data_IF_774735805277
#
_entry.id   IF_774735805277
#
_cell.length_a   1.000
_cell.length_b   1.000
_cell.length_c   1.000
_cell.angle_alpha   90.00
_cell.angle_beta   90.00
_cell.angle_gamma   90.00
#
_symmetry.space_group_name_H-M   'P 1'
#
loop_
_entity.id
_entity.type
_entity.pdbx_description
1 polymer ?
#
# COMPACT_ATOMS: atom_id res chain seq x y z
N UNK A 1 -16.56 30.06 0.09
CA UNK A 1 -16.39 29.91 -1.51
C UNK A 1 -14.84 29.50 -1.69
N UNK A 2 -13.87 28.12 -1.39
CA UNK A 2 -13.14 28.31 -1.57
C UNK A 2 -13.16 27.06 -3.18
N UNK A 3 -12.09 27.77 -3.58
CA UNK A 3 -11.89 27.41 -5.04
C UNK A 3 -11.17 25.88 -4.98
N UNK A 4 -11.68 24.38 -5.30
CA UNK A 4 -10.89 23.37 -5.31
C UNK A 4 -10.10 23.47 -6.53
N UNK A 5 -8.66 23.85 -5.91
CA UNK A 5 -8.17 23.78 -7.56
C UNK A 5 -7.81 22.24 -8.39
N UNK A 6 -8.33 22.95 -9.37
CA UNK A 6 -8.82 21.69 -10.87
C UNK A 6 -7.30 21.41 -11.16
N UNK A 7 -6.49 20.76 -10.46
CA UNK A 7 -5.51 19.92 -11.13
C UNK A 7 -6.10 18.50 -11.46
N UNK A 8 -5.35 18.39 -13.18
CA UNK A 8 -5.14 17.97 -13.75
C UNK A 8 -5.48 16.46 -13.52
N UNK A 9 -6.79 15.35 -12.99
CA UNK A 9 -6.44 14.33 -12.11
C UNK A 9 -5.78 13.29 -13.25
N UNK A 10 -5.21 13.34 -14.14
CA UNK A 10 -4.08 12.47 -14.98
C UNK A 10 -3.01 13.06 -14.52
N UNK A 11 -2.83 13.96 -13.57
CA UNK A 11 -1.39 14.35 -13.23
C UNK A 11 -0.63 14.24 -12.02
N UNK A 12 -1.69 13.78 -10.96
CA UNK A 12 -1.39 13.60 -9.45
C UNK A 12 -2.22 12.56 -8.89
N UNK A 13 -1.68 11.80 -7.99
CA UNK A 13 -2.54 10.90 -6.77
C UNK A 13 -3.25 11.44 -6.53
N UNK A 14 -5.21 10.52 -6.29
CA UNK A 14 -5.69 10.98 -6.00
C UNK A 14 -6.25 9.96 -4.45
N UNK A 15 -6.65 9.97 -4.09
CA UNK A 15 -7.50 9.28 -2.41
C UNK A 15 -8.34 8.34 -2.93
N UNK A 16 -8.44 7.05 -2.69
CA UNK A 16 -8.57 5.94 -3.23
C UNK A 16 -10.72 6.47 -3.80
N UNK A 17 -10.97 7.08 -2.72
CA UNK A 17 -12.25 6.95 -2.68
C UNK A 17 -12.96 8.30 -4.07
N UNK A 18 -12.11 9.11 -3.84
CA UNK A 18 -11.82 10.17 -4.74
C UNK A 18 -11.82 9.68 -6.14
N UNK A 19 -10.68 9.25 -6.55
CA UNK A 19 -10.29 7.94 -7.61
C UNK A 19 -11.08 7.66 -8.07
N UNK A 20 -12.23 6.87 -7.47
CA UNK A 20 -12.90 5.48 -8.23
C UNK A 20 -14.17 6.51 -8.35
N UNK A 21 -14.52 7.37 -7.87
CA UNK A 21 -15.88 8.46 -8.43
C UNK A 21 -15.69 9.08 -9.80
N UNK A 22 -13.78 9.38 -9.90
CA UNK A 22 -13.41 10.18 -11.18
C UNK A 22 -13.26 9.09 -12.43
N UNK A 23 -12.70 8.10 -12.06
CA UNK A 23 -12.19 7.10 -12.65
C UNK A 23 -12.73 6.87 -14.08
N UNK A 24 -13.97 6.80 -14.02
CA UNK A 24 -15.15 6.16 -15.01
C UNK A 24 -14.90 7.24 -15.92
N UNK A 25 -14.88 8.39 -15.61
CA UNK A 25 -15.05 9.63 -16.39
C UNK A 25 -13.68 10.06 -17.40
N UNK A 26 -12.73 9.79 -16.70
CA UNK A 26 -11.28 10.08 -17.48
C UNK A 26 -10.73 8.45 -18.03
N UNK A 27 -11.07 7.82 -17.50
CA UNK A 27 -10.47 6.03 -18.15
C UNK A 27 -11.68 5.46 -19.13
N UNK A 28 -12.66 6.49 -20.00
CA UNK A 28 -13.31 5.88 -20.82
C UNK A 28 -13.01 5.26 -21.77
N UNK A 29 -11.72 5.80 -21.87
CA UNK A 29 -10.96 5.33 -23.23
C UNK A 29 -10.07 4.33 -22.85
N UNK A 30 -9.92 3.74 -21.93
CA UNK A 30 -9.18 2.58 -21.24
C UNK A 30 -9.74 1.59 -20.74
N UNK A 31 -11.08 1.50 -20.30
CA UNK A 31 -11.93 0.96 -19.75
C UNK A 31 -11.37 -0.69 -19.77
N UNK A 32 -11.31 -1.19 -21.39
CA UNK A 32 -11.18 -2.40 -22.43
C UNK A 32 -9.47 -2.84 -21.79
N UNK A 33 -8.90 -1.95 -21.57
CA UNK A 33 -7.18 -2.31 -21.07
C UNK A 33 -7.42 -3.13 -20.13
N UNK A 34 -6.42 -4.33 -20.37
CA UNK A 34 -6.11 -4.83 -19.06
C UNK A 34 -4.95 -3.94 -18.32
N UNK A 35 -5.14 -4.16 -17.00
CA UNK A 35 -4.32 -3.77 -16.40
C UNK A 35 -3.67 -4.16 -15.26
N UNK A 36 -2.42 -3.71 -14.47
CA UNK A 36 -2.22 -4.22 -13.35
C UNK A 36 -1.88 -3.45 -12.22
N UNK A 37 -2.29 -4.05 -11.20
CA UNK A 37 -2.50 -3.23 -9.59
C UNK A 37 -0.71 -3.42 -9.18
N UNK A 38 -0.56 -2.25 -8.52
CA UNK A 38 0.48 -2.93 -7.88
C UNK A 38 0.69 -1.56 -6.77
N UNK A 39 0.85 -2.23 -5.38
CA UNK A 39 0.66 -1.50 -4.33
C UNK A 39 1.69 -1.17 -3.39
N UNK A 40 2.05 -0.05 -3.40
CA UNK A 40 3.50 0.37 -2.75
C UNK A 40 3.13 0.90 -0.89
N UNK A 41 4.03 0.39 -0.03
CA UNK A 41 3.75 -0.02 1.13
C UNK A 41 5.11 0.64 1.86
N UNK A 42 5.37 1.62 2.88
CA UNK A 42 6.31 2.08 3.47
C UNK A 42 5.91 2.74 4.09
N UNK A 43 6.82 3.48 5.04
CA UNK A 43 7.18 4.42 5.87
C UNK A 43 7.75 5.69 5.59
N UNK A 44 7.36 6.78 5.73
CA UNK A 44 8.06 8.08 5.24
C UNK A 44 9.49 8.04 6.35
N UNK A 45 10.39 8.77 5.03
CA UNK A 45 11.56 9.03 5.84
C UNK A 45 12.22 10.89 5.84
N UNK A 46 12.41 11.51 6.89
CA UNK A 46 13.02 12.98 6.81
C UNK A 46 13.34 13.06 5.87
N UNK A 47 14.46 12.54 4.76
CA UNK A 47 15.14 13.13 3.45
C UNK A 47 14.27 12.42 2.13
N UNK A 48 13.38 11.35 2.16
CA UNK A 48 13.00 10.79 1.27
C UNK A 48 11.60 9.91 1.41
N UNK A 49 10.39 10.48 0.66
CA UNK A 49 9.18 10.11 0.59
C UNK A 49 8.76 8.60 -0.13
N UNK A 50 7.90 7.74 0.08
CA UNK A 50 7.95 6.38 -0.34
C UNK A 50 7.51 6.47 -1.81
N UNK A 51 6.64 7.67 -2.22
CA UNK A 51 6.42 7.27 -3.43
C UNK A 51 7.76 8.02 -4.35
N UNK A 52 8.76 8.39 -3.55
CA UNK A 52 9.88 9.27 -4.55
C UNK A 52 10.80 8.37 -5.43
N UNK A 53 10.60 7.11 -5.58
CA UNK A 53 11.25 6.24 -6.17
C UNK A 53 10.20 5.37 -7.35
N UNK A 54 8.88 6.20 -7.36
CA UNK A 54 7.95 5.88 -8.07
C UNK A 54 7.82 7.08 -9.15
N UNK A 55 8.19 8.07 -8.85
CA UNK A 55 7.59 9.33 -9.25
C UNK A 55 9.41 9.32 -10.25
N UNK A 56 10.31 8.70 -9.64
CA UNK A 56 11.95 9.29 -10.39
C UNK A 56 11.39 7.85 -11.61
N UNK A 57 10.96 7.01 -11.03
CA UNK A 57 11.01 6.06 -11.98
C UNK A 57 9.53 6.13 -13.40
N UNK A 58 8.74 6.84 -12.71
CA UNK A 58 7.28 7.38 -14.03
C UNK A 58 8.00 8.71 -14.17
N UNK A 59 9.13 9.44 -13.91
CA UNK A 59 9.35 10.75 -14.76
C UNK A 59 8.43 11.86 -14.29
N UNK A 60 7.93 11.68 -13.20
CA UNK A 60 6.71 12.30 -13.41
C UNK A 60 6.17 12.60 -11.24
N UNK A 61 6.14 13.53 -10.78
CA UNK A 61 5.56 13.95 -9.10
C UNK A 61 4.20 13.68 -9.42
N UNK A 62 4.19 12.91 -8.75
CA UNK A 62 3.01 11.91 -8.88
C UNK A 62 1.80 12.00 -7.52
N UNK A 63 2.86 11.06 -6.64
CA UNK A 63 2.96 11.24 -5.10
C UNK A 63 3.44 12.12 -4.62
N UNK A 64 3.02 13.11 -3.47
CA UNK A 64 3.35 13.96 -2.65
C UNK A 64 4.58 13.68 -1.77
N UNK A 65 5.42 14.09 -1.70
CA UNK A 65 7.03 13.73 -1.24
C UNK A 65 6.25 13.37 0.60
N UNK A 66 5.30 14.06 1.11
CA UNK A 66 4.88 13.61 2.85
C UNK A 66 3.36 13.67 2.59
N UNK A 67 2.74 12.45 3.13
CA UNK A 67 1.00 12.50 3.68
C UNK A 67 0.83 13.96 4.00
N UNK A 68 -0.12 14.40 3.54
CA UNK A 68 -1.02 15.49 3.91
C UNK A 68 -2.37 14.76 4.98
N UNK A 69 -2.16 16.03 5.79
CA UNK A 69 -3.59 15.60 6.88
C UNK A 69 -4.66 15.30 6.21
N UNK A 70 -5.24 14.83 4.97
CA UNK A 70 -6.68 14.76 4.71
C UNK A 70 -6.13 13.49 4.28
N UNK A 71 -4.94 12.93 3.82
CA UNK A 71 -4.72 11.67 2.93
C UNK A 71 -3.97 10.80 3.99
N UNK A 72 -4.36 11.06 5.65
CA UNK A 72 -3.42 9.84 6.80
C UNK A 72 -4.48 8.97 6.76
N UNK A 73 -3.63 7.60 6.83
CA UNK A 73 -4.42 6.19 6.86
C UNK A 73 -5.31 5.97 5.81
N UNK A 74 -5.39 6.21 4.57
CA UNK A 74 -5.86 6.35 3.49
C UNK A 74 -4.70 5.72 2.39
N UNK A 75 -5.46 5.26 1.09
CA UNK A 75 -5.16 4.84 0.22
C UNK A 75 -4.86 5.84 -1.29
N UNK A 76 -3.59 6.34 -1.68
CA UNK A 76 -3.68 7.11 -2.88
C UNK A 76 -3.61 6.25 -4.45
N UNK A 77 -4.29 6.68 -5.23
CA UNK A 77 -4.44 5.81 -6.55
C UNK A 77 -3.81 6.35 -7.72
N UNK A 78 -3.03 5.64 -8.81
CA UNK A 78 -2.42 6.67 -9.90
C UNK A 78 -2.47 5.87 -10.69
N UNK A 79 -3.40 6.19 -12.02
CA UNK A 79 -3.09 5.54 -13.33
C UNK A 79 -2.20 5.50 -14.22
N UNK A 80 -0.94 4.74 -14.34
CA UNK A 80 0.20 5.19 -15.68
C UNK A 80 -0.75 4.65 -16.94
N UNK A 81 -1.16 5.50 -17.83
CA UNK A 81 -1.44 5.30 -19.14
C UNK A 81 -0.18 4.30 -20.15
N UNK A 82 0.84 4.66 -19.53
CA UNK A 82 2.16 4.22 -20.58
C UNK A 82 2.46 2.80 -20.34
N UNK A 83 2.24 2.34 -19.27
CA UNK A 83 2.71 1.25 -18.71
C UNK A 83 1.35 0.42 -18.64
N UNK A 84 0.07 0.71 -18.36
CA UNK A 84 -1.58 0.57 -18.24
C UNK A 84 -1.24 -0.50 -16.68
N UNK A 85 -0.26 0.32 -15.41
CA UNK A 85 -0.51 0.09 -14.81
C UNK A 85 -1.24 1.16 -12.99
N UNK A 86 -1.92 0.58 -12.73
CA UNK A 86 -2.55 1.32 -11.61
C UNK A 86 -1.73 0.59 -10.35
N UNK A 87 -1.09 2.29 -9.52
CA UNK A 87 -0.39 2.36 -8.62
C UNK A 87 -1.78 2.73 -7.37
N UNK A 88 -1.23 1.79 -6.30
CA UNK A 88 -1.38 2.42 -4.96
C UNK A 88 -0.56 2.26 -3.34
N UNK A 89 -1.02 3.80 -3.01
CA UNK A 89 0.15 3.95 -2.36
C UNK A 89 -0.51 3.77 -0.74
N UNK A 90 0.22 2.99 0.00
CA UNK A 90 -0.63 3.29 1.27
C UNK A 90 -0.16 4.25 1.95
N UNK A 91 -1.10 5.26 2.93
CA UNK A 91 -0.64 6.44 4.08
C UNK A 91 -1.19 5.11 5.26
N UNK A 92 0.67 4.89 5.84
CA UNK A 92 0.23 4.16 7.86
C UNK A 92 0.28 4.87 8.82
N UNK A 93 0.00 4.01 9.38
CA UNK A 93 -0.07 5.18 11.29
C UNK A 93 1.51 5.68 11.38
N UNK A 94 2.10 4.93 10.88
CA UNK A 94 3.73 5.03 10.79
C UNK A 94 4.12 6.42 10.34
N UNK A 95 3.12 6.88 9.35
CA UNK A 95 3.36 8.70 9.12
C UNK A 95 3.90 9.55 9.44
N UNK A 96 4.00 10.69 9.85
CA UNK A 96 4.66 11.76 10.36
C UNK A 96 3.39 12.31 10.51
N UNK A 97 2.15 12.28 9.45
CA UNK A 97 1.28 13.44 9.96
C UNK A 97 0.60 12.89 10.48
N UNK A 98 0.60 11.50 10.44
CA UNK A 98 -0.67 9.98 11.83
C UNK A 98 -0.33 10.51 13.01
N UNK A 99 1.26 10.10 13.16
CA UNK A 99 1.71 10.14 14.56
C UNK A 99 1.03 11.27 15.34
N UNK A 100 1.47 12.72 14.62
CA UNK A 100 1.17 14.26 14.65
C UNK A 100 -0.18 14.02 15.31
N UNK A 101 -1.05 13.63 14.63
CA UNK A 101 -2.71 13.45 14.98
C UNK A 101 -2.57 12.46 16.37
N UNK A 102 -2.42 11.61 16.39
CA UNK A 102 -2.37 10.55 17.96
C UNK A 102 -1.59 11.10 18.88
N UNK A 103 -0.32 12.20 18.56
CA UNK A 103 0.31 12.48 20.33
C UNK A 103 -0.17 13.48 20.44
N UNK A 104 -1.29 14.73 19.50
CA UNK A 104 -1.85 15.68 19.91
C UNK A 104 -3.04 15.53 21.20
N UNK A 105 -3.28 16.14 21.98
CA UNK A 105 -3.89 16.15 23.41
C UNK A 105 -5.53 15.92 22.69
N UNK A 106 -6.20 15.02 23.58
CA UNK A 106 -7.60 14.39 22.67
C UNK A 106 -8.29 13.83 24.42
N UNK A 107 -9.13 14.89 24.32
CA UNK A 107 -9.61 14.66 25.85
C UNK A 107 -10.30 13.18 26.28
N UNK A 108 -10.98 12.72 24.94
CA UNK A 108 -12.03 11.58 24.35
C UNK A 108 -11.34 10.20 24.85
N UNK A 109 -9.73 10.34 24.46
CA UNK A 109 -9.52 8.64 24.09
C UNK A 109 -7.69 9.28 24.61
N UNK A 110 -6.99 8.08 25.03
CA UNK A 110 -5.70 7.99 25.63
C UNK A 110 -5.08 7.50 24.49
N UNK A 111 -3.37 7.87 24.70
CA UNK A 111 -2.82 7.59 23.94
C UNK A 111 -2.64 6.24 23.04
N UNK A 112 -2.74 4.80 24.11
CA UNK A 112 -2.74 3.67 23.40
C UNK A 112 -4.09 3.61 22.67
N UNK A 113 -5.04 3.88 23.19
CA UNK A 113 -6.53 3.56 22.06
C UNK A 113 -6.37 4.23 20.70
N UNK A 114 -6.03 5.47 20.48
CA UNK A 114 -5.70 6.01 19.26
C UNK A 114 -4.36 5.58 18.76
N UNK A 115 -3.78 5.05 19.03
CA UNK A 115 -2.60 4.43 18.15
C UNK A 115 -3.08 3.00 17.76
N UNK A 116 -3.95 2.28 18.83
CA UNK A 116 -4.61 0.96 18.50
C UNK A 116 -5.34 0.75 17.18
N UNK A 117 -5.85 2.26 17.41
CA UNK A 117 -6.97 2.49 16.09
C UNK A 117 -6.44 2.96 15.10
N UNK A 118 -5.04 3.03 15.01
CA UNK A 118 -4.33 3.76 13.72
C UNK A 118 -4.01 2.23 13.02
N UNK A 119 -3.21 1.74 14.25
CA UNK A 119 -2.63 -0.28 13.78
C UNK A 119 -3.79 -0.89 13.37
N UNK A 120 -5.25 -1.13 13.51
CA UNK A 120 -6.33 -1.50 13.37
C UNK A 120 -6.39 -1.13 11.99
N UNK A 121 -6.88 0.10 11.20
CA UNK A 121 -6.86 0.79 10.37
C UNK A 121 -5.75 -0.01 9.56
N UNK A 122 -4.83 0.34 9.86
CA UNK A 122 -3.58 -0.18 8.30
C UNK A 122 -3.81 -1.46 8.39
N UNK A 123 -4.36 -2.51 9.18
CA UNK A 123 -4.29 -3.60 8.94
C UNK A 123 -5.26 -3.98 7.67
N UNK A 124 -6.47 -3.44 7.69
CA UNK A 124 -7.67 -2.93 7.24
C UNK A 124 -7.37 -2.64 5.43
N UNK A 125 -6.09 -1.43 5.59
CA UNK A 125 -5.62 -1.27 4.92
C UNK A 125 -5.06 -2.23 3.88
N UNK A 126 -3.84 -2.26 4.61
CA UNK A 126 -3.15 -4.03 3.66
C UNK A 126 -4.17 -5.03 3.51
N UNK A 127 -4.88 -5.49 4.37
CA UNK A 127 -5.96 -6.48 3.76
C UNK A 127 -6.43 -5.74 2.40
N UNK A 128 -7.36 -5.06 2.23
CA UNK A 128 -7.78 -4.19 1.17
C UNK A 128 -6.39 -4.27 -0.32
N UNK A 129 -5.56 -3.93 -0.16
CA UNK A 129 -4.64 -4.59 -0.89
C UNK A 129 -4.45 -5.47 -0.94
N UNK A 130 -4.33 -6.53 -0.62
CA UNK A 130 -3.73 -8.23 -0.71
C UNK A 130 -4.73 -8.58 -1.79
N UNK A 131 -6.15 -7.70 -1.43
CA UNK A 131 -7.39 -8.55 -1.96
C UNK A 131 -7.10 -8.52 -3.75
N UNK A 132 -6.96 -7.27 -3.84
CA UNK A 132 -7.11 -6.20 -5.43
C UNK A 132 -5.45 -5.85 -5.82
N UNK A 133 -4.36 -5.93 -5.38
CA UNK A 133 -3.22 -6.33 -6.27
C UNK A 133 -2.58 -7.02 -6.69
N UNK A 134 -1.78 -7.12 -7.18
CA UNK A 134 -1.12 -8.13 -8.50
C UNK A 134 0.18 -8.31 -7.92
N UNK A 135 0.67 -7.03 -7.22
CA UNK A 135 2.24 -7.16 -6.61
C UNK A 135 2.13 -6.20 -5.40
N UNK A 136 2.60 -6.20 -4.16
CA UNK A 136 2.73 -5.36 -3.23
C UNK A 136 4.05 -5.50 -2.84
N UNK A 137 4.85 -3.79 -2.89
CA UNK A 137 5.95 -3.22 -2.93
C UNK A 137 6.05 -3.17 -1.72
N UNK A 138 7.01 -3.43 -0.15
CA UNK A 138 7.52 -2.78 0.70
C UNK A 138 9.00 -2.29 0.47
N UNK A 139 8.36 -0.57 0.69
CA UNK A 139 9.33 0.11 0.42
C UNK A 139 10.04 0.77 2.23
N UNK A 140 11.04 0.07 2.45
CA UNK A 140 12.11 -0.01 3.61
C UNK A 140 13.31 0.80 3.48
N UNK A 141 13.37 2.31 4.41
CA UNK A 141 14.50 2.95 4.01
C UNK A 141 15.46 2.39 4.93
N UNK A 142 15.65 1.28 6.08
CA UNK A 142 16.61 0.53 6.86
C UNK A 142 16.83 -0.66 6.15
N UNK A 143 18.17 -1.17 6.15
CA UNK A 143 18.94 -2.65 5.48
C UNK A 143 18.27 -3.46 6.46
N UNK A 144 17.91 -3.10 6.94
CA UNK A 144 17.07 -4.69 8.01
C UNK A 144 15.66 -5.10 7.89
N UNK A 145 15.23 -5.63 7.82
CA UNK A 145 13.75 -6.38 7.85
C UNK A 145 12.61 -6.11 9.37
N UNK A 146 11.91 -5.00 8.72
CA UNK A 146 11.04 -5.32 10.12
C UNK A 146 10.26 -6.10 10.12
N UNK A 147 10.28 -6.27 11.52
CA UNK A 147 9.50 -7.89 12.42
C UNK A 147 8.58 -7.10 12.71
N UNK A 148 8.24 -5.88 12.72
CA UNK A 148 6.88 -5.60 12.73
C UNK A 148 5.87 -5.87 11.73
N UNK A 149 6.58 -5.31 10.55
CA UNK A 149 5.58 -5.76 9.63
C UNK A 149 5.22 -7.54 9.18
N UNK A 150 6.24 -8.06 9.89
CA UNK A 150 5.31 -9.76 9.63
C UNK A 150 4.29 -10.28 10.76
N UNK A 151 4.29 -9.38 11.93
CA UNK A 151 3.29 -8.97 12.82
C UNK A 151 1.90 -8.93 11.88
N UNK A 152 2.04 -7.49 11.53
CA UNK A 152 1.34 -6.90 11.06
C UNK A 152 0.50 -7.62 9.36
N UNK A 153 1.34 -8.47 9.11
CA UNK A 153 1.12 -9.46 7.70
C UNK A 153 0.33 -10.42 8.46
N UNK A 154 0.73 -11.01 9.57
CA UNK A 154 -0.01 -11.94 9.90
C UNK A 154 -1.20 -11.75 10.50
N UNK A 155 -1.56 -10.52 11.11
CA UNK A 155 -2.36 -9.92 11.82
C UNK A 155 -3.38 -9.97 10.02
N UNK A 156 -2.68 -9.13 9.10
CA UNK A 156 -3.68 -8.82 7.51
C UNK A 156 -4.62 -10.70 7.62
N UNK A 157 -3.63 -11.42 7.45
CA UNK A 157 -3.77 -13.18 6.76
C UNK A 157 -4.82 -13.30 8.04
N UNK A 158 -5.12 -13.43 9.57
CA UNK A 158 -5.93 -13.89 10.18
C UNK A 158 -7.23 -12.91 9.58
N UNK A 159 -7.25 -12.00 9.92
CA UNK A 159 -8.06 -11.01 9.45
C UNK A 159 -8.96 -12.08 8.53
N UNK A 160 -8.38 -12.05 7.43
CA UNK A 160 -8.84 -12.46 6.22
C UNK A 160 -9.29 -14.35 6.24
N UNK A 161 -9.16 -14.81 6.74
CA UNK A 161 -8.85 -16.51 7.36
C UNK A 161 -10.45 -16.20 8.56
N UNK A 162 -10.62 -15.07 9.10
CA UNK A 162 -11.90 -14.67 9.59
C UNK A 162 -13.21 -15.11 8.38
N UNK A 163 -14.28 -15.87 9.31
CA UNK A 163 -14.63 -16.40 8.31
C UNK A 163 -15.84 -15.87 7.79
N UNK A 164 -16.27 -14.70 8.70
CA UNK A 164 -17.57 -14.05 8.02
C UNK A 164 -17.01 -12.88 6.93
N UNK A 165 -15.55 -12.19 6.90
CA UNK A 165 -15.27 -11.28 6.25
C UNK A 165 -14.65 -12.26 4.74
N UNK A 166 -14.54 -13.24 4.68
CA UNK A 166 -13.95 -13.93 3.47
C UNK A 166 -15.52 -14.28 2.60
N UNK A 167 -16.39 -14.62 3.09
CA UNK A 167 -17.28 -15.33 3.10
C UNK A 167 -18.17 -13.82 2.50
N UNK A 168 -18.30 -12.65 2.81
CA UNK A 168 -18.68 -11.18 2.36
C UNK A 168 -18.20 -11.11 1.33
N UNK A 169 -16.88 -10.81 1.94
CA UNK A 169 -15.82 -10.09 0.25
C UNK A 169 -16.00 -11.64 -0.78
N UNK A 170 -16.30 -12.66 -0.73
CA UNK A 170 -16.78 -13.56 -2.15
C UNK A 170 -17.93 -13.34 -3.07
N UNK A 171 -18.93 -13.27 -1.32
CA UNK A 171 -20.40 -12.86 -1.98
C UNK A 171 -20.50 -11.59 -2.79
N UNK A 172 -19.62 -10.23 -2.46
CA UNK A 172 -19.33 -9.22 -3.09
C UNK A 172 -18.91 -9.17 -4.21
N UNK A 173 -17.58 -9.99 -4.49
CA UNK A 173 -17.04 -10.47 -5.87
C UNK A 173 -17.94 -11.23 -6.86
N UNK A 174 -18.65 -12.43 -6.72
CA UNK A 174 -19.60 -12.63 -7.13
C UNK A 174 -20.61 -12.07 -7.43
N UNK A 175 -21.18 -10.79 -6.88
CA UNK A 175 -22.32 -9.57 -7.27
C UNK A 175 -21.49 -9.10 -7.91
N UNK A 176 -20.32 -8.17 -8.14
CA UNK A 176 -19.93 -7.34 -9.02
C UNK A 176 -19.49 -7.94 -10.14
N UNK A 177 -18.11 -9.20 -10.14
CA UNK A 177 -17.18 -9.41 -11.70
C UNK A 177 -18.08 -10.51 -12.26
N UNK A 178 -18.61 -11.15 -12.24
CA UNK A 178 -19.55 -12.34 -13.04
C UNK A 178 -18.52 -13.15 -13.78
N UNK A 179 -16.74 -12.68 -12.93
CA UNK A 179 -15.99 -13.36 -13.68
C UNK A 179 -15.00 -15.26 -13.84
N UNK A 180 -14.77 -15.08 -12.91
CA UNK A 180 -14.19 -16.30 -12.17
C UNK A 180 -14.28 -16.83 -11.20
N UNK A 181 -14.86 -17.63 -10.93
CA UNK A 181 -15.23 -18.99 -9.48
C UNK A 181 -14.12 -18.79 -8.66
N UNK A 182 -12.76 -18.34 -9.45
CA UNK A 182 -11.43 -18.53 -9.02
C UNK A 182 -11.35 -17.69 -7.56
N UNK A 183 -11.83 -16.19 -8.28
CA UNK A 183 -11.78 -15.15 -7.08
C UNK A 183 -12.28 -15.14 -6.43
N UNK A 184 -14.29 -15.73 -6.44
CA UNK A 184 -15.28 -15.59 -5.54
C UNK A 184 -14.66 -17.14 -4.36
N UNK A 185 -14.17 -18.00 -5.01
CA UNK A 185 -13.56 -18.84 -4.04
C UNK A 185 -12.29 -18.72 -3.09
N UNK A 186 -11.90 -17.80 -3.52
CA UNK A 186 -10.44 -17.42 -2.49
C UNK A 186 -10.92 -16.37 -1.91
N UNK A 187 -11.76 -15.20 -2.18
CA UNK A 187 -12.51 -14.20 -1.46
C UNK A 187 -11.32 -13.10 -1.58
N UNK A 188 -10.66 -13.09 -3.40
CA UNK A 188 -9.48 -12.29 -3.54
C UNK A 188 -9.60 -12.38 -5.41
N UNK A 189 -9.43 -10.97 -5.76
CA UNK A 189 -9.10 -11.06 -7.44
C UNK A 189 -7.36 -11.38 -8.13
N UNK A 190 -6.40 -11.24 -7.49
CA UNK A 190 -5.10 -12.09 -6.80
C UNK A 190 -4.00 -12.01 -6.01
N UNK A 191 -3.34 -13.20 -6.18
CA UNK A 191 -2.69 -13.42 -5.31
C UNK A 191 -1.44 -12.68 -5.31
N UNK A 192 -1.37 -11.70 -4.79
CA UNK A 192 0.01 -10.66 -4.90
C UNK A 192 1.45 -11.04 -4.87
N UNK A 193 1.95 -10.74 -5.47
CA UNK A 193 3.67 -11.20 -5.60
C UNK A 193 4.48 -10.13 -3.93
N UNK A 194 4.91 -9.83 -3.10
CA UNK A 194 5.38 -9.40 -2.28
C UNK A 194 6.72 -9.39 -2.52
N UNK A 195 7.05 -7.89 -2.86
CA UNK A 195 8.59 -7.43 -3.07
C UNK A 195 9.17 -6.34 -1.93
N UNK A 196 10.61 -7.35 -1.76
CA UNK A 196 11.15 -5.92 -0.59
C UNK A 196 12.13 -5.04 -1.46
N UNK A 197 12.13 -3.88 -0.94
CA UNK A 197 12.63 -2.70 -1.55
C UNK A 197 13.65 -2.42 -0.52
N UNK A 198 14.82 -2.32 -0.47
CA UNK A 198 15.35 -2.05 0.52
C UNK A 198 16.44 -0.65 0.47
N UNK A 199 16.30 0.40 0.66
CA UNK A 199 16.97 1.41 0.30
C UNK A 199 18.63 1.17 1.15
N UNK A 200 19.27 1.56 -0.15
CA UNK A 200 20.99 1.37 0.46
C UNK A 200 21.53 2.73 1.06
N UNK A 201 21.91 2.57 2.35
CA UNK A 201 22.81 3.40 3.03
C UNK A 201 24.32 3.14 2.86
N UNK A 202 24.81 4.34 1.66
CA UNK A 202 25.89 4.83 1.08
C UNK A 202 27.21 4.34 2.01
N UNK A 203 27.03 4.33 2.88
CA UNK A 203 28.75 3.95 4.36
C UNK A 203 29.01 2.60 4.26
N UNK A 204 28.49 1.69 3.63
CA UNK A 204 29.22 0.77 2.92
C UNK A 204 29.53 0.34 1.32
N UNK A 205 30.47 1.32 0.72
CA UNK A 205 31.39 1.51 -0.37
C UNK A 205 31.94 0.04 -0.82
N UNK A 206 31.95 -0.82 -0.12
CA UNK A 206 32.86 -2.32 -0.26
C UNK A 206 31.84 -3.31 -0.62
N UNK A 207 31.14 -2.96 -1.28
CA UNK A 207 30.35 -4.07 -2.06
C UNK A 207 31.20 -5.05 -3.04
N UNK A 208 31.97 -5.79 -2.72
CA UNK A 208 32.30 -7.37 -3.09
C UNK A 208 31.29 -8.42 -2.32
N UNK A 209 30.73 -8.14 -1.69
CA UNK A 209 29.48 -8.89 -0.91
C UNK A 209 27.98 -8.64 -0.90
N UNK A 210 27.61 -8.15 -2.17
CA UNK A 210 26.13 -8.46 -2.45
C UNK A 210 25.54 -9.16 -2.53
N UNK A 211 25.69 -10.41 -2.81
CA UNK A 211 24.59 -11.41 -3.41
C UNK A 211 24.75 -12.24 -2.08
N UNK A 212 25.81 -12.17 -1.09
CA UNK A 212 25.21 -12.84 0.05
C UNK A 212 24.55 -12.39 1.27
N UNK A 213 24.74 -11.27 1.05
CA UNK A 213 23.81 -10.35 1.97
C UNK A 213 22.03 -10.52 1.69
N UNK A 214 21.69 -10.42 0.37
CA UNK A 214 20.60 -10.63 -0.21
C UNK A 214 20.39 -12.29 -0.39
N UNK A 215 21.14 -13.06 -0.55
CA UNK A 215 20.78 -14.59 0.22
C UNK A 215 20.48 -14.80 1.87
N UNK A 216 20.99 -13.92 2.57
CA UNK A 216 20.55 -14.22 3.59
C UNK A 216 19.10 -13.58 4.61
N UNK A 217 18.98 -12.01 3.52
CA UNK A 217 17.85 -11.78 4.05
C UNK A 217 16.55 -12.16 2.93
N UNK A 218 16.88 -12.36 1.89
CA UNK A 218 16.00 -13.32 1.56
C UNK A 218 15.01 -14.63 2.49
N UNK A 219 16.54 -15.62 2.76
CA UNK A 219 16.08 -16.46 3.52
C UNK A 219 15.40 -15.98 4.71
N UNK A 220 16.00 -15.25 5.84
CA UNK A 220 15.40 -14.59 6.53
C UNK A 220 13.92 -14.57 6.44
N UNK A 221 13.55 -13.24 5.43
CA UNK A 221 11.91 -13.34 5.05
C UNK A 221 11.10 -14.75 4.60
N UNK A 222 11.70 -15.40 4.05
CA UNK A 222 11.15 -16.72 3.81
C UNK A 222 11.18 -17.37 4.94
N UNK A 223 11.63 -17.60 5.81
CA UNK A 223 11.78 -18.38 6.64
C UNK A 223 10.61 -17.65 8.01
N UNK A 224 10.52 -16.10 8.03
CA UNK A 224 9.41 -15.45 8.59
C UNK A 224 8.13 -15.54 7.68
N UNK A 225 7.85 -15.04 7.03
CA UNK A 225 6.71 -15.52 5.74
C UNK A 225 6.34 -16.89 5.17
N UNK A 226 7.01 -17.50 5.54
CA UNK A 226 6.94 -19.08 5.13
C UNK A 226 6.03 -20.20 6.51
N UNK A 227 5.75 -19.29 7.43
CA UNK A 227 5.20 -19.34 8.33
C UNK A 227 3.65 -18.69 8.79
N UNK A 228 3.61 -17.69 7.54
CA UNK A 228 2.29 -17.15 7.40
C UNK A 228 1.17 -16.99 5.91
N UNK A 229 2.22 -17.42 5.13
CA UNK A 229 1.16 -17.71 3.73
C UNK A 229 0.68 -19.25 4.11
#
# INVERSE_FOLDING_TARGET
MTTKASGDPCLRALRLEEWLEQAESFLAPYLEKKVIVVALVGKDSVNRGKGEDLNDFLRMDVFPRWTTEESTMSIEAFYCVDTNVVYLLVNGYADFTNLRQVLTPNPEKNFFERMAESEEEEVRLLHFISIFSHMIIFVESSTRFDISLADMLASVNKLRWTKNVREDISEIIEETSKESAEWIKEGRVACPRIVFAFQRNIIRTELGYVKKVWQSLLFAVFCLLFSFL
#
